data_IF_683190572223
#
_entry.id   IF_683190572223
#
_cell.length_a   1.000
_cell.length_b   1.000
_cell.length_c   1.000
_cell.angle_alpha   90.00
_cell.angle_beta   90.00
_cell.angle_gamma   90.00
#
_symmetry.space_group_name_H-M   'P 1'
#
loop_
_entity.id
_entity.type
_entity.pdbx_description
1 polymer ?
#
# COMPACT_ATOMS: atom_id res chain seq x y z
N UNK A 1 -40.34 -7.93 -4.48
CA UNK A 1 -39.19 -7.20 -4.41
C UNK A 1 -38.04 -7.75 -4.02
N UNK A 2 -37.52 -8.20 -4.92
CA UNK A 2 -36.31 -8.78 -4.84
C UNK A 2 -35.30 -8.17 -5.36
N UNK A 3 -34.02 -7.90 -5.36
CA UNK A 3 -33.16 -7.15 -6.10
C UNK A 3 -31.77 -8.00 -6.06
N UNK A 4 -32.43 -8.21 -7.61
CA UNK A 4 -30.46 -9.20 -7.72
C UNK A 4 -29.75 -8.35 -8.67
N UNK A 5 -28.47 -8.25 -8.19
CA UNK A 5 -27.49 -7.31 -8.94
C UNK A 5 -26.61 -8.44 -10.06
N UNK A 6 -27.03 -8.18 -10.95
CA UNK A 6 -26.45 -8.96 -11.95
C UNK A 6 -25.03 -7.72 -12.05
N UNK A 7 -23.52 -8.32 -11.45
CA UNK A 7 -22.28 -7.96 -11.77
C UNK A 7 -21.63 -8.58 -13.36
N UNK A 8 -21.83 -8.16 -14.56
CA UNK A 8 -21.26 -8.17 -15.72
C UNK A 8 -19.58 -8.21 -15.25
N UNK A 9 -18.97 -9.22 -15.90
CA UNK A 9 -17.46 -8.93 -16.29
C UNK A 9 -17.27 -8.55 -17.54
N UNK A 10 -16.69 -7.54 -17.70
CA UNK A 10 -16.13 -6.79 -19.18
C UNK A 10 -14.91 -5.95 -18.90
N UNK A 11 -13.91 -6.67 -18.58
CA UNK A 11 -12.68 -6.24 -19.31
C UNK A 11 -12.58 -5.95 -20.79
N UNK A 12 -12.07 -4.49 -21.37
CA UNK A 12 -11.16 -4.50 -21.99
C UNK A 12 -11.35 -2.92 -22.23
N UNK A 13 -9.75 -2.96 -22.35
CA UNK A 13 -9.29 -1.62 -23.22
C UNK A 13 -9.87 -0.43 -23.32
N UNK A 14 -9.15 1.21 -23.11
CA UNK A 14 -8.71 1.81 -23.79
C UNK A 14 -9.21 3.40 -23.15
N UNK A 15 -7.59 3.58 -22.60
CA UNK A 15 -8.42 4.70 -21.50
C UNK A 15 -7.12 5.72 -22.40
N UNK A 16 -7.33 6.41 -23.25
CA UNK A 16 -6.83 7.36 -24.06
C UNK A 16 -6.36 8.56 -23.01
N UNK A 17 -5.30 8.65 -22.28
CA UNK A 17 -4.85 9.88 -21.20
C UNK A 17 -4.15 11.20 -22.83
N UNK A 18 -5.48 11.94 -22.65
CA UNK A 18 -5.11 12.67 -22.91
C UNK A 18 -3.92 13.89 -22.53
N UNK A 19 -2.72 13.92 -23.05
CA UNK A 19 -1.80 14.75 -23.00
C UNK A 19 -2.12 16.02 -22.87
N UNK A 20 -1.41 17.22 -22.19
CA UNK A 20 -1.30 18.46 -21.83
C UNK A 20 -2.35 19.53 -21.74
N UNK A 21 -2.46 19.72 -20.16
CA UNK A 21 -3.20 20.91 -19.71
C UNK A 21 -1.63 21.83 -18.96
N UNK A 22 -1.11 22.38 -21.00
CA UNK A 22 -0.53 23.76 -20.35
C UNK A 22 -0.23 24.62 -19.49
N UNK A 23 0.28 24.36 -18.06
CA UNK A 23 0.70 25.59 -16.88
C UNK A 23 1.60 26.31 -17.63
N UNK A 24 1.20 27.11 -18.42
CA UNK A 24 1.94 28.21 -18.71
C UNK A 24 2.70 28.44 -17.28
N UNK A 25 3.79 28.17 -17.22
CA UNK A 25 4.68 28.44 -16.49
C UNK A 25 5.86 28.99 -17.16
N UNK A 26 6.54 30.21 -17.32
CA UNK A 26 6.85 31.32 -17.81
C UNK A 26 8.39 30.74 -17.71
N UNK A 27 8.58 29.54 -18.80
CA UNK A 27 10.18 29.07 -18.61
C UNK A 27 10.67 30.07 -19.82
N UNK A 28 11.24 31.24 -19.31
CA UNK A 28 12.63 31.48 -19.81
C UNK A 28 13.31 31.05 -19.99
N UNK A 29 13.57 30.08 -21.37
CA UNK A 29 14.63 29.40 -21.63
C UNK A 29 15.97 30.42 -22.08
N UNK A 30 16.28 29.99 -20.71
CA UNK A 30 18.18 30.51 -20.70
C UNK A 30 18.94 29.68 -21.42
N UNK A 31 18.44 29.83 -23.00
CA UNK A 31 19.42 29.17 -23.79
C UNK A 31 21.00 29.94 -23.56
N UNK A 32 22.00 28.98 -23.29
CA UNK A 32 23.90 29.52 -22.98
C UNK A 32 24.27 30.60 -24.03
N UNK A 33 23.54 30.56 -25.40
CA UNK A 33 23.68 31.50 -26.28
C UNK A 33 23.38 33.20 -26.25
N UNK A 34 21.89 32.93 -25.56
CA UNK A 34 21.51 34.64 -24.66
C UNK A 34 22.61 34.73 -23.65
N UNK A 35 22.80 33.87 -22.62
CA UNK A 35 23.71 34.24 -21.66
C UNK A 35 24.95 34.49 -22.28
N UNK A 36 25.28 34.20 -23.28
CA UNK A 36 26.95 34.73 -24.25
C UNK A 36 26.88 35.59 -24.56
N UNK A 37 25.55 35.57 -25.16
CA UNK A 37 25.74 37.28 -26.07
C UNK A 37 25.42 38.21 -25.29
N UNK A 38 24.96 38.30 -24.08
CA UNK A 38 24.43 39.30 -22.75
C UNK A 38 25.98 39.96 -21.92
N UNK A 39 26.75 38.72 -22.01
CA UNK A 39 28.00 38.88 -21.19
C UNK A 39 28.70 39.55 -22.06
N UNK A 40 28.78 39.38 -23.69
CA UNK A 40 29.68 39.52 -24.37
C UNK A 40 29.56 41.09 -24.67
N UNK A 41 28.47 41.44 -24.42
CA UNK A 41 27.61 42.81 -24.84
C UNK A 41 28.19 43.51 -23.47
N UNK A 42 28.03 43.37 -22.30
CA UNK A 42 28.73 43.92 -21.13
C UNK A 42 30.10 43.92 -20.97
N UNK A 43 30.99 42.47 -21.43
CA UNK A 43 32.50 43.18 -21.63
C UNK A 43 32.81 44.04 -22.43
N UNK A 44 32.20 44.39 -24.00
CA UNK A 44 32.19 45.10 -25.18
C UNK A 44 32.16 46.57 -24.22
N UNK A 45 30.94 47.34 -23.34
CA UNK A 45 31.06 48.35 -22.80
C UNK A 45 31.99 48.63 -21.40
N UNK A 46 32.21 47.03 -21.19
CA UNK A 46 33.34 47.62 -20.09
C UNK A 46 34.29 47.81 -20.78
N UNK A 47 34.87 47.22 -21.63
CA UNK A 47 35.90 47.64 -22.81
C UNK A 47 35.94 49.11 -23.07
N UNK A 48 35.03 49.69 -23.32
CA UNK A 48 34.88 50.98 -23.82
C UNK A 48 34.69 51.78 -22.80
N UNK A 49 34.53 51.40 -21.88
CA UNK A 49 34.45 52.44 -20.78
C UNK A 49 35.87 52.80 -19.84
N UNK A 50 36.44 51.78 -20.08
CA UNK A 50 37.96 51.54 -20.19
C UNK A 50 39.01 52.56 -21.16
N UNK A 51 38.71 52.19 -22.48
CA UNK A 51 39.43 53.22 -23.30
C UNK A 51 39.16 54.56 -22.96
N UNK A 52 37.52 55.54 -22.80
CA UNK A 52 37.19 56.49 -22.65
C UNK A 52 37.55 57.23 -21.27
N UNK A 53 38.30 56.10 -20.60
CA UNK A 53 38.74 56.37 -19.02
C UNK A 53 37.85 57.44 -18.49
N UNK A 54 36.47 56.50 -17.83
CA UNK A 54 35.21 56.98 -17.31
C UNK A 54 35.20 55.55 -16.32
N UNK A 55 36.07 56.21 -15.63
CA UNK A 55 35.47 55.64 -13.91
C UNK A 55 34.15 54.85 -13.20
N UNK A 56 33.58 55.99 -13.92
CA UNK A 56 31.92 56.30 -12.82
C UNK A 56 31.60 55.03 -14.17
N UNK A 57 31.33 54.76 -14.91
CA UNK A 57 30.96 53.42 -15.63
C UNK A 57 31.30 52.20 -15.52
N UNK A 58 32.88 52.11 -15.09
CA UNK A 58 33.62 51.04 -15.22
C UNK A 58 32.94 50.38 -13.55
N UNK A 59 32.79 51.61 -12.15
CA UNK A 59 31.99 51.30 -11.03
C UNK A 59 30.89 50.61 -11.04
N UNK A 60 29.85 50.81 -11.94
CA UNK A 60 28.92 50.38 -12.25
C UNK A 60 28.84 49.35 -12.68
N UNK A 61 29.75 49.02 -13.93
CA UNK A 61 29.48 47.34 -14.45
C UNK A 61 29.94 46.93 -12.96
N UNK A 62 30.63 47.11 -12.63
CA UNK A 62 31.83 45.87 -11.70
C UNK A 62 30.93 45.89 -10.49
N UNK A 63 29.82 46.95 -9.67
CA UNK A 63 29.01 46.69 -9.49
C UNK A 63 27.65 45.86 -9.08
N UNK A 64 27.30 45.66 -10.85
CA UNK A 64 26.48 45.42 -11.26
C UNK A 64 26.45 43.32 -11.48
N UNK A 65 28.17 43.10 -11.95
CA UNK A 65 28.74 42.25 -12.28
C UNK A 65 28.44 41.49 -10.71
N UNK A 66 29.01 42.06 -9.43
CA UNK A 66 29.37 41.72 -8.07
C UNK A 66 27.48 41.16 -7.52
N UNK A 67 26.90 42.03 -7.86
CA UNK A 67 25.38 41.80 -7.62
C UNK A 67 24.88 40.69 -8.38
N UNK A 68 25.32 40.13 -9.57
CA UNK A 68 25.08 39.25 -10.38
C UNK A 68 25.68 37.76 -10.34
N UNK A 69 26.86 37.73 -9.33
CA UNK A 69 27.50 36.72 -8.80
C UNK A 69 26.94 36.97 -7.41
N UNK A 70 26.96 37.53 -6.63
CA UNK A 70 26.17 37.42 -5.13
C UNK A 70 24.36 36.31 -5.31
N UNK A 71 23.62 36.81 -6.74
CA UNK A 71 22.52 36.16 -7.12
C UNK A 71 22.84 34.71 -7.44
N UNK A 72 23.79 34.46 -8.48
CA UNK A 72 24.17 33.34 -9.13
C UNK A 72 24.28 32.56 -7.57
N UNK A 73 24.98 32.70 -6.83
CA UNK A 73 26.06 32.09 -5.76
C UNK A 73 24.30 31.73 -4.56
N UNK A 74 23.81 32.66 -4.53
CA UNK A 74 22.87 32.25 -3.78
C UNK A 74 21.57 31.98 -4.66
N UNK A 75 21.35 31.79 -5.60
CA UNK A 75 20.72 30.49 -6.29
C UNK A 75 21.50 28.92 -6.67
N UNK A 76 22.68 28.96 -6.65
CA UNK A 76 23.48 27.25 -6.97
C UNK A 76 23.14 26.95 -5.05
N UNK A 77 23.53 27.54 -4.08
CA UNK A 77 23.12 27.10 -2.76
C UNK A 77 21.74 26.65 -2.61
N UNK A 78 20.94 27.64 -2.97
CA UNK A 78 18.92 27.10 -2.95
C UNK A 78 19.12 26.05 -3.78
N UNK A 79 19.31 25.93 -4.97
CA UNK A 79 19.14 24.32 -5.66
C UNK A 79 19.90 23.34 -5.52
N UNK A 80 21.41 23.18 -4.52
CA UNK A 80 21.56 22.26 -3.96
C UNK A 80 20.90 21.80 -2.65
N UNK A 81 20.46 22.92 -1.52
CA UNK A 81 19.29 22.59 -0.42
C UNK A 81 18.28 21.50 -0.85
N UNK A 82 17.74 22.08 -1.68
CA UNK A 82 16.53 21.93 -2.42
C UNK A 82 17.06 20.55 -2.96
N UNK A 83 17.76 20.12 -3.92
CA UNK A 83 18.02 18.82 -4.08
C UNK A 83 18.84 17.66 -3.18
N UNK A 84 19.22 18.49 -2.11
CA UNK A 84 19.38 17.21 -0.71
C UNK A 84 17.89 17.19 0.05
N UNK A 85 17.19 18.32 0.13
CA UNK A 85 15.79 17.85 0.96
C UNK A 85 14.97 16.70 -0.12
N UNK A 86 14.63 17.08 -1.42
CA UNK A 86 14.46 16.17 -2.32
C UNK A 86 14.81 14.88 -2.18
N UNK A 87 15.98 14.77 -2.44
CA UNK A 87 16.30 13.32 -2.03
C UNK A 87 16.30 12.94 -0.83
N UNK A 88 16.13 13.45 0.68
CA UNK A 88 16.10 12.64 1.54
C UNK A 88 14.57 12.21 1.67
N UNK A 89 13.25 13.13 1.19
CA UNK A 89 11.86 13.33 1.28
C UNK A 89 11.54 11.94 0.27
N UNK A 90 12.49 12.15 -0.70
CA UNK A 90 12.24 10.66 -2.01
C UNK A 90 12.42 9.31 -0.82
N UNK A 91 13.54 9.07 0.09
CA UNK A 91 13.97 7.93 0.53
C UNK A 91 13.04 7.72 1.68
N UNK A 92 12.09 9.00 2.31
CA UNK A 92 11.48 8.66 3.40
C UNK A 92 10.49 8.17 2.67
N UNK A 93 9.77 8.40 1.71
CA UNK A 93 8.74 8.19 1.15
C UNK A 93 8.74 6.32 0.47
N UNK A 94 9.85 6.14 0.20
CA UNK A 94 10.14 4.73 -0.36
C UNK A 94 10.05 3.90 0.98
N UNK A 95 10.76 4.32 2.01
CA UNK A 95 10.56 3.62 3.62
C UNK A 95 9.33 3.36 4.10
N UNK A 96 8.15 4.47 3.96
CA UNK A 96 7.42 4.18 4.41
C UNK A 96 6.32 3.60 3.63
N UNK A 97 6.45 3.58 2.21
CA UNK A 97 5.81 2.95 1.07
C UNK A 97 6.14 0.84 1.56
N UNK A 98 7.56 0.97 1.93
CA UNK A 98 7.57 -0.52 2.44
C UNK A 98 7.40 -0.81 3.78
N UNK A 99 6.78 -0.12 4.82
CA UNK A 99 6.75 -0.30 5.25
C UNK A 99 4.97 -0.24 5.84
N UNK A 100 4.39 0.40 4.76
CA UNK A 100 2.89 -0.33 4.80
C UNK A 100 2.51 -1.21 4.11
N UNK A 101 3.60 -1.52 3.25
CA UNK A 101 3.81 -2.78 2.18
C UNK A 101 3.59 -4.09 3.42
N UNK A 102 4.68 -3.64 4.10
CA UNK A 102 5.03 -4.80 5.49
C UNK A 102 3.73 -5.03 6.90
N UNK A 103 3.36 -3.86 7.23
CA UNK A 103 2.00 -3.82 7.40
C UNK A 103 1.04 -4.28 6.72
N UNK A 104 0.73 -3.82 6.00
CA UNK A 104 0.08 -4.69 5.41
C UNK A 104 -0.23 -6.35 4.78
N UNK A 105 0.99 -7.04 4.91
CA UNK A 105 1.50 -8.53 5.22
C UNK A 105 1.48 -8.89 6.12
N UNK A 106 1.51 -7.94 7.51
CA UNK A 106 1.49 -8.82 8.51
C UNK A 106 -0.22 -8.92 9.00
N UNK A 107 -1.03 -7.70 8.51
CA UNK A 107 -2.56 -7.62 8.64
C UNK A 107 -3.24 -8.67 8.56
N UNK A 108 -2.59 -9.17 7.05
CA UNK A 108 -3.39 -10.51 6.60
C UNK A 108 -3.17 -11.41 7.33
N UNK A 109 -1.86 -11.80 7.04
CA UNK A 109 -1.45 -12.96 7.96
C UNK A 109 -2.43 -13.13 10.03
N UNK A 110 -2.16 -11.84 10.39
CA UNK A 110 -2.53 -12.04 11.54
C UNK A 110 -4.27 -11.93 11.68
N UNK A 111 -5.00 -11.16 10.55
CA UNK A 111 -6.80 -12.13 10.44
C UNK A 111 -6.59 -13.30 9.61
N UNK A 112 -5.96 -13.88 8.88
CA UNK A 112 -6.20 -15.30 8.88
C UNK A 112 -5.85 -16.23 10.41
N UNK A 113 -4.97 -16.20 10.95
CA UNK A 113 -4.27 -16.60 12.03
C UNK A 113 -5.61 -16.57 13.07
N UNK A 114 -6.35 -15.30 13.30
CA UNK A 114 -7.25 -14.96 14.49
C UNK A 114 -8.54 -15.90 14.23
N UNK A 115 -8.90 -16.06 12.99
CA UNK A 115 -10.25 -16.37 12.25
C UNK A 115 -9.99 -18.19 12.38
N UNK A 116 -8.59 -18.64 12.24
CA UNK A 116 -8.44 -19.91 12.30
C UNK A 116 -8.29 -20.59 14.01
N UNK A 117 -7.76 -19.54 14.86
CA UNK A 117 -7.57 -20.04 16.36
C UNK A 117 -8.89 -19.68 16.58
N UNK A 118 -9.72 -18.37 16.28
CA UNK A 118 -11.30 -18.43 17.01
C UNK A 118 -12.20 -19.51 16.50
N UNK A 119 -12.20 -19.61 15.30
CA UNK A 119 -12.63 -20.72 14.58
C UNK A 119 -12.27 -22.07 15.94
N UNK A 120 -10.85 -22.72 15.86
CA UNK A 120 -10.54 -23.92 16.75
C UNK A 120 -11.86 -23.40 18.16
N UNK A 121 -11.49 -22.52 18.91
CA UNK A 121 -12.22 -22.64 20.11
C UNK A 121 -13.09 -22.67 20.14
N UNK A 122 -14.17 -22.23 19.10
CA UNK A 122 -15.65 -22.40 19.13
C UNK A 122 -15.23 -23.74 18.92
N UNK A 123 -14.86 -24.72 18.22
CA UNK A 123 -15.35 -26.15 18.10
C UNK A 123 -14.78 -26.93 19.34
N UNK A 124 -13.78 -26.17 20.13
CA UNK A 124 -13.40 -26.99 20.88
C UNK A 124 -14.17 -27.20 22.02
N UNK A 125 -15.03 -26.20 22.16
CA UNK A 125 -16.21 -25.40 23.40
C UNK A 125 -17.02 -26.09 23.30
N UNK A 126 -17.63 -26.72 21.38
CA UNK A 126 -18.22 -27.34 21.13
C UNK A 126 -17.98 -29.33 21.35
N UNK A 127 -17.08 -29.45 21.10
CA UNK A 127 -16.58 -31.23 21.50
C UNK A 127 -17.54 -31.59 22.73
N UNK A 128 -17.27 -31.16 23.80
CA UNK A 128 -18.26 -31.64 25.11
C UNK A 128 -19.61 -32.55 24.68
N UNK A 129 -20.11 -30.99 23.38
CA UNK A 129 -21.38 -31.44 23.28
C UNK A 129 -21.67 -32.60 22.83
N UNK A 130 -20.31 -32.54 21.65
CA UNK A 130 -20.71 -33.85 20.52
C UNK A 130 -20.46 -35.04 21.31
N UNK A 131 -19.47 -35.16 22.19
CA UNK A 131 -19.44 -36.50 23.44
C UNK A 131 -20.73 -36.90 24.12
N UNK A 132 -21.18 -36.12 24.38
CA UNK A 132 -23.05 -36.14 25.12
C UNK A 132 -23.75 -36.84 24.08
N UNK A 133 -24.01 -36.39 22.89
CA UNK A 133 -24.61 -37.21 21.91
C UNK A 133 -23.99 -38.23 21.97
N UNK A 134 -22.97 -38.67 21.59
CA UNK A 134 -21.91 -39.93 21.68
C UNK A 134 -22.36 -40.71 22.99
N UNK A 135 -22.65 -40.62 23.83
CA UNK A 135 -22.83 -40.98 25.05
C UNK A 135 -24.28 -41.23 25.36
N UNK A 136 -25.13 -40.23 25.07
CA UNK A 136 -26.92 -40.51 24.35
C UNK A 136 -26.68 -41.91 23.79
N UNK A 137 -25.91 -42.09 22.54
CA UNK A 137 -26.56 -42.41 21.31
C UNK A 137 -26.40 -44.32 21.81
N UNK A 138 -25.73 -44.21 22.99
CA UNK A 138 -24.98 -45.55 23.25
C UNK A 138 -26.41 -45.85 24.67
N UNK A 139 -26.88 -45.30 24.78
CA UNK A 139 -27.64 -45.55 26.26
C UNK A 139 -29.40 -45.47 25.41
N UNK A 140 -29.88 -44.85 24.22
CA UNK A 140 -31.17 -45.46 23.88
C UNK A 140 -31.25 -46.83 23.74
N UNK A 141 -32.32 -47.24 24.43
CA UNK A 141 -32.81 -48.52 24.45
C UNK A 141 -33.91 -48.66 23.66
N UNK A 142 -34.36 -49.07 22.52
CA UNK A 142 -35.73 -49.16 21.49
C UNK A 142 -36.51 -50.52 21.89
N UNK A 143 -37.72 -50.52 22.38
CA UNK A 143 -38.74 -51.15 22.61
C UNK A 143 -39.97 -50.94 22.42
N UNK A 144 -40.37 -49.95 21.33
CA UNK A 144 -41.65 -49.86 20.70
C UNK A 144 -41.21 -48.90 19.47
N UNK A 145 -42.00 -49.09 18.38
CA UNK A 145 -42.17 -48.46 17.44
C UNK A 145 -41.80 -47.13 17.21
N UNK A 146 -42.62 -46.25 17.84
CA UNK A 146 -42.30 -45.06 18.65
C UNK A 146 -41.10 -44.64 18.97
N UNK A 147 -40.35 -45.21 19.72
CA UNK A 147 -38.99 -45.67 20.25
C UNK A 147 -38.40 -45.03 18.88
N UNK A 148 -38.31 -46.03 18.33
CA UNK A 148 -38.02 -46.47 16.87
C UNK A 148 -37.57 -44.97 15.93
N UNK A 149 -38.71 -44.19 15.98
CA UNK A 149 -39.19 -43.54 15.01
C UNK A 149 -37.91 -42.24 15.75
N UNK A 150 -37.82 -41.54 16.96
CA UNK A 150 -37.30 -40.83 17.43
C UNK A 150 -35.88 -41.23 17.92
N UNK A 151 -35.33 -42.67 17.81
CA UNK A 151 -34.09 -42.94 17.63
C UNK A 151 -33.61 -42.82 15.89
N UNK A 152 -34.25 -42.59 15.01
CA UNK A 152 -33.78 -42.56 13.65
C UNK A 152 -33.80 -41.23 13.51
N UNK A 153 -34.59 -40.41 14.03
CA UNK A 153 -34.79 -38.84 14.34
C UNK A 153 -33.28 -38.05 15.21
N UNK A 154 -32.82 -38.68 15.94
CA UNK A 154 -31.83 -38.50 16.36
C UNK A 154 -30.31 -39.11 15.59
N UNK A 155 -30.57 -39.88 15.25
CA UNK A 155 -29.24 -40.22 14.42
C UNK A 155 -29.33 -39.44 13.23
N UNK A 156 -30.37 -39.13 12.30
CA UNK A 156 -30.14 -38.07 11.15
C UNK A 156 -29.81 -36.41 11.75
N UNK A 157 -29.75 -35.76 13.62
CA UNK A 157 -29.80 -34.79 13.61
C UNK A 157 -28.03 -35.02 13.84
N UNK A 158 -27.50 -36.25 14.34
CA UNK A 158 -26.28 -36.36 14.77
C UNK A 158 -25.37 -36.51 13.21
N UNK A 159 -26.11 -37.28 12.00
CA UNK A 159 -25.19 -37.05 11.26
C UNK A 159 -25.24 -35.76 10.42
N UNK A 160 -26.28 -34.64 10.47
CA UNK A 160 -26.07 -33.62 9.95
C UNK A 160 -25.02 -32.84 10.52
N UNK A 161 -25.52 -33.01 11.99
CA UNK A 161 -24.25 -32.27 13.08
C UNK A 161 -22.59 -32.29 12.44
N UNK A 162 -22.51 -33.91 12.01
CA UNK A 162 -20.92 -34.13 11.62
C UNK A 162 -20.81 -33.92 10.54
N UNK A 163 -21.49 -33.86 9.40
CA UNK A 163 -21.63 -32.83 8.15
C UNK A 163 -20.85 -31.51 8.40
N UNK A 164 -21.75 -30.75 9.30
CA UNK A 164 -21.16 -29.45 9.79
C UNK A 164 -19.81 -29.52 9.87
N UNK A 165 -20.05 -30.30 11.15
CA UNK A 165 -18.22 -30.17 11.31
C UNK A 165 -17.05 -30.36 10.09
N UNK A 166 -17.31 -31.30 9.37
CA UNK A 166 -16.52 -32.19 8.34
C UNK A 166 -16.33 -30.92 6.85
N UNK A 167 -17.33 -30.06 6.84
CA UNK A 167 -17.45 -28.57 6.30
C UNK A 167 -16.47 -27.19 6.75
N UNK A 168 -16.69 -27.31 8.21
CA UNK A 168 -15.84 -26.52 9.11
C UNK A 168 -14.34 -26.78 9.05
N UNK A 169 -14.20 -27.75 8.15
CA UNK A 169 -12.52 -29.22 8.45
C UNK A 169 -12.01 -29.29 9.63
N UNK A 170 -13.03 -30.01 10.30
CA UNK A 170 -12.92 -30.70 11.08
C UNK A 170 -12.87 -32.08 10.95
N UNK A 171 -11.84 -33.11 11.39
CA UNK A 171 -11.69 -34.12 10.96
C UNK A 171 -11.51 -35.20 12.11
N UNK A 172 -11.92 -36.09 12.49
CA UNK A 172 -12.06 -36.89 13.23
C UNK A 172 -10.75 -37.77 13.68
N UNK A 173 -10.25 -37.50 14.70
CA UNK A 173 -8.82 -38.13 15.12
C UNK A 173 -8.81 -39.61 15.64
N UNK A 174 -8.24 -40.95 14.85
CA UNK A 174 -8.06 -41.75 15.59
C UNK A 174 -7.09 -41.78 16.70
N UNK A 175 -7.26 -42.43 18.03
CA UNK A 175 -5.86 -42.36 18.79
C UNK A 175 -4.95 -43.26 18.81
N UNK A 176 -3.99 -42.87 18.16
CA UNK A 176 -2.83 -43.67 18.06
C UNK A 176 -2.24 -43.06 19.11
N UNK A 177 -1.40 -44.08 19.25
CA UNK A 177 -0.11 -44.27 20.49
C UNK A 177 0.49 -43.00 20.64
N UNK A 178 0.40 -42.06 21.69
CA UNK A 178 1.16 -41.11 21.45
C UNK A 178 3.00 -41.87 21.74
N UNK A 179 3.83 -41.33 20.60
CA UNK A 179 5.12 -41.36 20.84
C UNK A 179 5.19 -39.96 20.82
N UNK A 180 5.96 -39.76 22.31
CA UNK A 180 6.81 -39.21 22.68
C UNK A 180 8.10 -39.02 21.96
N UNK A 181 8.52 -37.70 21.32
CA UNK A 181 10.03 -37.34 20.59
C UNK A 181 10.00 -36.43 21.12
#
# INVERSE_FOLDING_TARGET
MRSSIMISSQADSDDEILEEDGANDGRVVVTEENVASAVMVSLRSYKEALANNDPSKVAEIEALLQSIEAKKNSLATKVVTFSEEWSTDQGCILRISADFDNVRKRMERERLSLLTNVQGEVIERLLPVLDKFERAKDQIKVGTEEEEKINNSYHSMYKQFLEILTLLGVEAVVGHSFSYC
#
